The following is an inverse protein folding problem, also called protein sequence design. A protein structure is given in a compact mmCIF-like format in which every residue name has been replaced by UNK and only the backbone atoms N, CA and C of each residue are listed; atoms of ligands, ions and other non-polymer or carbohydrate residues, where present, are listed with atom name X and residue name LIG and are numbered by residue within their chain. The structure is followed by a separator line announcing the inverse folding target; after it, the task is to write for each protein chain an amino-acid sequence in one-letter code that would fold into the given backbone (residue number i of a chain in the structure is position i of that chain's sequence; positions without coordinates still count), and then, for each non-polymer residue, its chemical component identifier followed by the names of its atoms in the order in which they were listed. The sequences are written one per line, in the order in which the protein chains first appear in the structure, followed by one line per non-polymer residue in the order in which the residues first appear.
data_IF_829712849526
#
_entry.id   IF_829712849526
#
_cell.length_a   1.000
_cell.length_b   1.000
_cell.length_c   1.000
_cell.angle_alpha   90.00
_cell.angle_beta   90.00
_cell.angle_gamma   90.00
#
_symmetry.space_group_name_H-M   'P 1'
#
loop_
_entity.id
_entity.type
_entity.pdbx_description
1 polymer ?
#
# COMPACT_ATOMS: atom_id res chain seq x y z
N UNK A 1 11.89 -7.12 -16.12
CA UNK A 1 11.60 -7.13 -15.65
C UNK A 1 11.57 -6.70 -15.14
N UNK A 2 11.35 -6.56 -15.02
CA UNK A 2 11.14 -6.45 -14.28
C UNK A 2 10.67 -5.92 -13.21
N UNK A 3 10.82 -5.50 -12.93
CA UNK A 3 10.19 -4.85 -12.10
C UNK A 3 9.19 -4.91 -10.90
N UNK A 4 10.27 -5.67 -10.69
CA UNK A 4 9.22 -5.07 -9.63
C UNK A 4 9.91 -4.88 -8.77
N UNK A 5 9.12 -3.99 -8.32
CA UNK A 5 9.02 -3.23 -7.08
C UNK A 5 8.43 -3.92 -5.79
N UNK A 6 7.45 -5.13 -6.35
CA UNK A 6 6.29 -5.04 -5.48
C UNK A 6 6.07 -6.81 -5.12
N UNK A 7 7.21 -7.28 -4.30
CA UNK A 7 6.81 -8.57 -4.10
C UNK A 7 5.68 -9.34 -2.96
N UNK A 8 5.68 -10.16 -3.27
CA UNK A 8 4.24 -10.58 -2.02
C UNK A 8 4.55 -10.49 -0.84
N UNK A 9 5.76 -11.16 -0.57
CA UNK A 9 6.06 -10.34 0.87
C UNK A 9 5.31 -9.65 1.53
N UNK A 10 5.68 -8.40 0.67
CA UNK A 10 4.86 -7.09 0.73
C UNK A 10 3.78 -7.00 1.20
N UNK A 11 2.76 -7.20 -0.19
CA UNK A 11 1.84 -7.96 -0.05
C UNK A 11 1.20 -8.13 1.16
N UNK A 12 1.73 -9.21 1.60
CA UNK A 12 0.91 -10.17 2.56
C UNK A 12 1.14 -8.46 4.01
N UNK A 13 2.21 -8.44 4.04
CA UNK A 13 2.42 -7.46 5.36
C UNK A 13 1.31 -6.65 5.21
N UNK A 14 1.46 -5.75 4.00
CA UNK A 14 0.38 -4.97 3.70
C UNK A 14 -1.14 -4.74 3.88
N UNK A 15 -1.05 -6.34 3.46
CA UNK A 15 -2.78 -6.66 3.77
C UNK A 15 -3.23 -6.88 4.93
N UNK A 16 -2.20 -7.15 5.98
CA UNK A 16 -2.24 -7.56 7.74
C UNK A 16 -2.64 -6.25 8.19
N UNK A 17 -1.63 -5.05 7.53
CA UNK A 17 -1.80 -3.69 8.09
C UNK A 17 -3.44 -3.32 7.99
N UNK A 18 -3.71 -3.60 7.12
CA UNK A 18 -4.93 -3.02 6.59
C UNK A 18 -5.71 -3.19 7.38
N UNK A 19 -5.79 -5.15 7.43
CA UNK A 19 -6.84 -5.76 8.15
C UNK A 19 -7.16 -5.31 9.85
N UNK A 20 -6.05 -5.11 10.47
CA UNK A 20 -5.81 -4.83 11.62
C UNK A 20 -6.31 -2.93 12.26
N UNK A 21 -5.78 -2.55 10.76
CA UNK A 21 -5.84 -1.22 11.35
C UNK A 21 -7.39 -0.32 10.45
N UNK A 22 -7.91 -0.89 9.74
CA UNK A 22 -9.35 -0.65 9.01
C UNK A 22 -10.00 -2.10 8.83
N UNK A 23 -10.06 -2.49 8.90
CA UNK A 23 -10.86 -4.12 8.75
C UNK A 23 -10.58 -4.47 7.07
N UNK A 24 -9.89 -3.90 6.42
CA UNK A 24 -10.16 -4.33 5.37
C UNK A 24 -9.26 -5.80 4.63
N UNK A 25 -9.90 -6.09 4.33
CA UNK A 25 -9.06 -7.95 3.67
C UNK A 25 -9.19 -7.95 2.35
N UNK A 26 -7.73 -8.27 1.99
CA UNK A 26 -7.39 -7.83 0.38
C UNK A 26 -7.82 -9.20 -0.54
N UNK A 27 -7.63 -9.96 -0.28
CA UNK A 27 -7.36 -11.62 -0.20
C UNK A 27 -6.09 -11.75 -1.09
N UNK A 28 -6.56 -12.36 -2.37
CA UNK A 28 -4.84 -13.23 -2.67
C UNK A 28 -4.85 -12.34 -4.08
N UNK A 29 -5.63 -11.86 -4.90
CA UNK A 29 -5.18 -10.96 -6.15
C UNK A 29 -5.23 -9.69 -6.00
N UNK A 30 -5.32 -9.00 -5.52
CA UNK A 30 -5.43 -7.56 -5.10
C UNK A 30 -4.05 -6.98 -5.30
N UNK A 31 -2.83 -7.01 -5.70
CA UNK A 31 -2.30 -6.98 -6.00
C UNK A 31 -1.99 -5.38 -6.64
N UNK A 32 -2.54 -5.79 -7.86
CA UNK A 32 -2.53 -4.30 -8.90
C UNK A 32 -3.12 -3.66 -8.38
N UNK A 33 -4.31 -4.04 -7.51
CA UNK A 33 -5.20 -2.50 -6.93
C UNK A 33 -3.91 -1.87 -5.68
N UNK A 34 -3.29 -2.81 -4.98
CA UNK A 34 -2.03 -2.21 -3.98
C UNK A 34 -1.45 -1.16 -4.56
N UNK A 35 -0.69 -1.83 -5.73
CA UNK A 35 0.22 -1.68 -7.13
C UNK A 35 -0.59 0.53 -7.45
N UNK A 36 -1.46 0.05 -7.99
CA UNK A 36 -2.01 1.45 -8.66
C UNK A 36 -2.45 2.35 -7.42
N UNK A 37 -2.68 2.10 -5.94
CA UNK A 37 -3.42 2.88 -5.07
C UNK A 37 -2.06 3.37 -4.63
N UNK A 38 -0.69 2.92 -4.51
CA UNK A 38 0.26 3.31 -3.52
C UNK A 38 1.24 3.73 -4.69
N UNK A 39 0.91 3.71 -5.43
CA UNK A 39 1.82 4.29 -6.75
C UNK A 39 2.23 5.55 -6.41
N UNK A 40 1.10 6.41 -6.24
CA UNK A 40 1.29 8.00 -6.33
C UNK A 40 2.01 8.46 -5.10
N UNK A 41 1.67 7.67 -3.87
CA UNK A 41 2.21 7.78 -2.57
C UNK A 41 3.87 7.55 -2.43
N UNK A 42 4.08 6.88 -3.58
CA UNK A 42 6.08 6.65 -3.94
C UNK A 42 6.14 7.43 -4.27
N UNK A 43 5.75 8.31 -5.32
CA UNK A 43 6.19 9.78 -5.46
C UNK A 43 5.96 10.67 -4.70
N UNK A 44 4.85 10.76 -3.56
CA UNK A 44 4.41 11.97 -2.94
C UNK A 44 5.56 11.78 -1.47
N UNK A 45 6.37 10.63 -1.03
CA UNK A 45 7.14 10.18 -0.10
C UNK A 45 8.40 10.05 -0.68
N UNK A 46 8.63 10.26 -2.13
CA UNK A 46 10.25 9.97 -2.65
C UNK A 46 10.68 8.23 -2.60
N UNK A 47 9.66 7.70 -2.18
CA UNK A 47 10.25 6.31 -1.41
C UNK A 47 10.95 5.90 -2.92
N UNK A 48 11.61 4.60 -3.01
CA UNK A 48 12.71 4.21 -3.89
C UNK A 48 11.73 3.39 -4.34
N UNK A 49 10.51 2.39 -4.23
CA UNK A 49 9.80 1.93 -4.21
C UNK A 49 8.50 1.18 -3.94
N UNK A 50 7.47 0.53 -4.37
CA UNK A 50 6.62 -0.02 -3.62
C UNK A 50 6.78 -0.56 -1.90
N UNK A 51 7.59 -1.64 -2.72
CA UNK A 51 8.23 -2.38 -0.99
C UNK A 51 8.90 -1.72 -0.11
N UNK A 52 9.66 -0.74 -0.46
CA UNK A 52 9.80 0.37 0.10
C UNK A 52 9.07 1.18 1.03
N UNK A 53 7.74 1.71 0.73
CA UNK A 53 6.68 2.26 1.14
C UNK A 53 6.20 1.43 2.32
N UNK A 54 5.76 0.01 1.81
CA UNK A 54 4.97 -0.63 2.45
C UNK A 54 6.28 -1.08 3.56
N UNK A 55 7.25 -1.18 3.79
CA UNK A 55 8.35 -1.24 4.65
C UNK A 55 8.07 -0.41 5.69
N UNK A 56 7.63 0.99 5.24
CA UNK A 56 8.03 2.08 6.01
C UNK A 56 6.64 2.28 6.57
N UNK A 57 5.18 1.83 5.96
CA UNK A 57 3.88 1.64 6.97
C UNK A 57 4.31 0.70 8.05
N UNK A 58 5.07 -0.42 7.74
CA UNK A 58 4.65 -1.68 8.73
C UNK A 58 5.82 -1.54 9.53
N UNK A 59 7.06 -0.19 9.79
CA UNK A 59 7.36 -0.17 10.42
C UNK A 59 6.95 1.04 11.53
N UNK A 60 5.62 1.35 11.59
CA UNK A 60 5.28 2.25 12.25
C UNK A 60 5.39 3.61 11.52
N UNK A 61 5.82 4.30 10.63
CA UNK A 61 5.62 5.59 10.13
C UNK A 61 4.20 6.26 10.15
N UNK A 62 3.79 6.63 11.07
CA UNK A 62 2.59 7.46 11.15
C UNK A 62 1.85 8.26 9.73
N UNK A 63 3.22 8.89 9.06
CA UNK A 63 2.55 9.31 8.02
C UNK A 63 2.09 9.09 6.86
N UNK A 64 2.69 8.04 6.32
CA UNK A 64 2.61 6.80 5.71
C UNK A 64 2.04 5.88 5.77
N UNK A 65 1.37 5.61 6.94
CA UNK A 65 -0.10 4.47 7.57
C UNK A 65 -0.90 5.37 7.06
N UNK A 66 -0.93 6.96 7.45
CA UNK A 66 -2.36 7.18 7.19
C UNK A 66 -2.74 7.51 5.73
N UNK A 67 -1.64 7.72 4.90
CA UNK A 67 -1.63 8.13 3.20
C UNK A 67 -1.98 6.64 2.82
N UNK A 68 -1.20 5.10 3.51
CA UNK A 68 -2.09 4.15 2.51
C UNK A 68 -3.10 4.01 2.87
N UNK A 69 -3.58 4.48 4.26
CA UNK A 69 -4.93 3.60 4.29
C UNK A 69 -6.31 4.87 3.60
N UNK A 70 -5.64 5.79 3.35
CA UNK A 70 -6.60 7.04 2.73
C UNK A 70 -6.47 6.46 1.52
N UNK A 71 -5.35 5.87 1.00
CA UNK A 71 -5.37 5.58 -0.57
C UNK A 71 -6.40 3.95 -0.83
N UNK A 72 -6.37 3.40 0.25
CA UNK A 72 -6.80 1.93 0.11
C UNK A 72 -8.27 2.42 0.06
N UNK A 73 -9.08 2.94 1.02
CA UNK A 73 -10.62 3.52 1.52
C UNK A 73 -11.07 4.54 0.43
N UNK A 74 -10.61 5.34 -0.20
CA UNK A 74 -10.63 5.96 -1.17
C UNK A 74 -11.81 5.63 -2.11
N UNK A 75 -12.72 6.53 -1.99
CA UNK A 75 -14.05 6.22 -3.01
C UNK A 75 -13.48 6.52 -4.45
N UNK A 76 -13.08 6.68 -5.46
CA UNK A 76 -12.98 6.97 -6.20
C UNK A 76 -14.21 7.48 -6.90
N UNK A 77 -15.05 7.61 -6.40
CA UNK A 77 -16.37 8.04 -7.35
C UNK A 77 -16.40 8.87 -7.84
N UNK A 78 -16.48 9.59 -6.83
CA UNK A 78 -16.92 10.72 -7.17
C UNK A 78 -16.92 11.22 -7.65
N UNK A 79 -17.55 12.07 -8.37
CA UNK A 79 -17.57 12.64 -8.96
C UNK A 79 -17.99 12.46 -10.54
#
# INVERSE_FOLDING_TARGET
MTDIEFDQNHYISFSHFLEKACGIVLGDNKQYLVRSRLTPLVKQFSCASINDLIDSVTRGNRQRQVAAIEAMTTNETLW
#
